data_IF_598747269444
#
_entry.id   IF_598747269444
#
_cell.length_a   1.000
_cell.length_b   1.000
_cell.length_c   1.000
_cell.angle_alpha   90.00
_cell.angle_beta   90.00
_cell.angle_gamma   90.00
#
_symmetry.space_group_name_H-M   'P 1'
#
loop_
_entity.id
_entity.type
_entity.pdbx_description
1 polymer ?
#
# COMPACT_ATOMS: atom_id res chain seq x y z
N UNK A 1 -6.53 20.19 17.78
CA UNK A 1 -8.04 20.76 16.95
C UNK A 1 -7.14 20.56 15.20
N UNK A 2 -6.17 21.51 15.12
CA UNK A 2 -5.60 21.53 13.49
C UNK A 2 -5.47 20.74 13.10
N UNK A 3 -4.64 19.52 13.82
CA UNK A 3 -4.73 17.72 12.99
C UNK A 3 -6.02 17.00 12.47
N UNK A 4 -7.23 17.70 12.97
CA UNK A 4 -8.75 16.90 13.10
C UNK A 4 -9.16 17.72 12.20
N UNK A 5 -9.24 18.97 11.48
CA UNK A 5 -9.29 20.15 10.73
C UNK A 5 -8.57 19.46 9.30
N UNK A 6 -7.08 19.54 9.24
CA UNK A 6 -6.33 18.90 8.29
C UNK A 6 -7.28 17.46 7.72
N UNK A 7 -7.74 16.57 8.84
CA UNK A 7 -8.18 15.33 8.06
C UNK A 7 -9.34 15.56 7.52
N UNK A 8 -10.15 16.20 8.11
CA UNK A 8 -11.49 16.57 7.55
C UNK A 8 -11.16 17.13 6.06
N UNK A 9 -10.71 18.13 5.93
CA UNK A 9 -10.13 18.57 4.58
C UNK A 9 -9.84 17.12 3.86
N UNK A 10 -8.79 16.57 4.21
CA UNK A 10 -8.57 15.91 3.56
C UNK A 10 -9.66 14.29 2.94
N UNK A 11 -10.75 14.25 4.03
CA UNK A 11 -11.51 13.39 4.01
C UNK A 11 -12.83 14.04 2.43
N UNK A 12 -12.84 15.12 2.83
CA UNK A 12 -14.12 16.58 1.92
C UNK A 12 -12.93 15.99 0.52
N UNK A 13 -11.79 16.19 0.40
CA UNK A 13 -11.21 15.98 -1.03
C UNK A 13 -11.14 15.16 -1.48
N UNK A 14 -10.62 13.91 -0.24
CA UNK A 14 -10.99 12.63 -1.00
C UNK A 14 -12.30 11.80 -1.82
N UNK A 15 -13.24 12.77 -0.93
CA UNK A 15 -15.06 12.62 -1.52
C UNK A 15 -15.52 12.97 -2.56
N UNK A 16 -15.25 14.33 -3.34
CA UNK A 16 -14.95 14.80 -4.34
C UNK A 16 -14.05 14.20 -5.09
N UNK A 17 -12.68 13.80 -5.29
CA UNK A 17 -12.10 13.20 -5.92
C UNK A 17 -12.78 11.99 -6.21
N UNK A 18 -13.45 10.86 -5.39
CA UNK A 18 -14.00 9.64 -5.38
C UNK A 18 -15.17 9.91 -6.63
N UNK A 19 -15.92 10.68 -5.98
CA UNK A 19 -17.24 11.57 -6.26
C UNK A 19 -17.25 11.77 -8.26
N UNK A 20 -15.75 12.44 -8.26
CA UNK A 20 -15.50 12.71 -10.00
C UNK A 20 -14.97 11.40 -10.54
N UNK A 21 -14.95 10.72 -9.82
CA UNK A 21 -14.01 8.84 -10.53
C UNK A 21 -15.09 8.01 -10.51
N UNK A 22 -16.24 8.38 -10.54
CA UNK A 22 -17.39 7.05 -10.74
C UNK A 22 -17.83 6.80 -11.96
N UNK A 23 -17.12 7.56 -13.25
CA UNK A 23 -17.20 7.57 -14.15
C UNK A 23 -16.05 5.65 -14.89
N UNK A 24 -16.94 4.87 -15.38
CA UNK A 24 -17.04 3.45 -15.85
C UNK A 24 -15.86 3.41 -16.22
N UNK A 25 -14.79 2.52 -15.85
CA UNK A 25 -13.35 2.14 -16.97
C UNK A 25 -13.70 0.97 -17.37
N UNK A 26 -13.55 0.33 -18.90
CA UNK A 26 -13.62 -0.84 -19.14
C UNK A 26 -12.38 -1.21 -18.87
N UNK A 27 -12.52 -2.55 -18.22
CA UNK A 27 -11.35 -3.31 -17.79
C UNK A 27 -11.09 -4.48 -18.59
N UNK A 28 -10.36 -4.54 -19.98
CA UNK A 28 -10.01 -5.72 -21.14
C UNK A 28 -9.00 -6.73 -20.40
N UNK A 29 -9.64 -8.33 -19.76
CA UNK A 29 -8.99 -9.23 -18.77
C UNK A 29 -8.59 -9.12 -19.93
N UNK A 30 -7.06 -10.11 -19.78
CA UNK A 30 -6.71 -10.79 -20.95
C UNK A 30 -7.24 -11.81 -21.41
N UNK A 31 -8.34 -12.68 -20.40
CA UNK A 31 -9.61 -13.81 -21.15
C UNK A 31 -10.76 -13.19 -20.89
N UNK A 32 -11.70 -12.75 -21.28
CA UNK A 32 -13.09 -12.63 -21.31
C UNK A 32 -13.69 -11.05 -21.81
N UNK A 33 -15.14 -11.14 -21.10
CA UNK A 33 -15.81 -10.09 -21.66
C UNK A 33 -15.18 -8.49 -21.41
N UNK A 34 -15.13 -7.36 -21.68
CA UNK A 34 -15.11 -6.44 -20.89
C UNK A 34 -16.10 -6.14 -19.95
N UNK A 35 -15.52 -5.60 -18.58
CA UNK A 35 -16.08 -5.24 -17.69
C UNK A 35 -15.88 -3.65 -16.75
N UNK A 36 -17.16 -3.43 -16.75
CA UNK A 36 -17.18 -1.82 -16.49
C UNK A 36 -17.45 -1.82 -15.19
N UNK A 37 -15.63 -0.82 -14.39
CA UNK A 37 -15.36 -0.44 -13.05
C UNK A 37 -15.46 0.41 -12.78
N UNK A 38 -15.93 1.36 -11.94
CA UNK A 38 -15.63 2.77 -11.21
C UNK A 38 -13.83 2.94 -11.30
N UNK A 39 -13.52 4.09 -11.82
CA UNK A 39 -12.00 4.61 -11.77
C UNK A 39 -11.47 4.65 -10.48
N UNK A 40 -12.45 4.68 -9.70
CA UNK A 40 -11.76 5.07 -8.04
C UNK A 40 -11.58 3.68 -7.59
N UNK A 41 -12.36 2.93 -8.09
CA UNK A 41 -12.03 1.47 -7.49
C UNK A 41 -10.60 0.88 -8.08
N UNK A 42 -10.27 1.40 -9.05
CA UNK A 42 -8.85 0.35 -9.68
C UNK A 42 -8.01 1.13 -8.98
N UNK A 43 -8.32 2.55 -8.59
CA UNK A 43 -6.91 3.23 -7.93
C UNK A 43 -7.14 3.24 -6.62
N UNK A 44 -8.01 3.14 -6.25
CA UNK A 44 -7.98 2.45 -4.56
C UNK A 44 -7.02 1.20 -4.48
N UNK A 45 -7.52 0.25 -5.00
CA UNK A 45 -7.15 -1.05 -5.20
C UNK A 45 -5.45 -0.79 -5.23
N UNK A 46 -5.08 -0.21 -6.49
CA UNK A 46 -3.40 -0.11 -6.75
C UNK A 46 -3.00 0.46 -5.24
N UNK A 47 -3.28 1.61 -4.89
CA UNK A 47 -2.86 2.08 -3.80
C UNK A 47 -2.55 1.49 -2.43
N UNK A 48 -3.88 0.14 -2.07
CA UNK A 48 -3.93 -0.77 -1.22
C UNK A 48 -2.55 -1.85 -1.39
N UNK A 49 -2.47 -2.08 -2.53
CA UNK A 49 -2.01 -3.15 -3.11
C UNK A 49 -0.68 -2.46 -2.49
N UNK A 50 0.13 -1.13 -3.51
CA UNK A 50 1.11 -0.60 -3.25
C UNK A 50 1.57 -0.68 -2.04
N UNK A 51 0.53 -0.14 -0.93
CA UNK A 51 1.32 0.14 0.84
C UNK A 51 1.26 -1.23 1.29
N UNK A 52 0.94 -2.36 0.88
CA UNK A 52 0.85 -3.96 1.41
C UNK A 52 1.70 -4.22 0.81
N UNK A 53 2.37 -4.26 -0.53
CA UNK A 53 3.79 -4.69 -0.45
C UNK A 53 5.08 -3.85 0.12
N UNK A 54 4.48 -2.71 0.28
CA UNK A 54 6.02 -1.82 0.95
C UNK A 54 5.57 -2.21 2.47
N UNK A 55 4.45 -2.36 3.23
CA UNK A 55 4.84 -2.94 4.48
C UNK A 55 5.02 -4.33 4.50
N UNK A 56 4.69 -5.32 3.65
CA UNK A 56 5.32 -6.54 4.15
C UNK A 56 7.18 -6.86 3.28
N UNK A 57 7.44 -5.76 2.89
CA UNK A 57 8.92 -5.63 2.47
C UNK A 57 10.07 -5.11 3.50
N UNK A 58 9.29 -3.82 4.21
CA UNK A 58 9.93 -3.34 5.38
C UNK A 58 9.87 -4.27 6.59
N UNK A 59 8.64 -4.92 7.22
CA UNK A 59 8.82 -6.45 8.16
C UNK A 59 9.55 -7.42 7.50
N UNK A 60 9.75 -7.86 6.43
CA UNK A 60 10.74 -8.66 5.83
C UNK A 60 12.20 -8.30 5.98
N UNK A 61 12.35 -6.94 6.16
CA UNK A 61 14.11 -6.73 6.21
C UNK A 61 14.23 -6.15 7.74
N UNK A 62 12.90 -6.09 8.14
CA UNK A 62 13.59 -5.98 9.79
C UNK A 62 13.99 -7.24 10.01
N UNK A 63 12.93 -8.32 9.72
CA UNK A 63 13.35 -9.29 10.24
C UNK A 63 14.36 -10.22 9.87
N UNK A 64 14.88 -9.98 8.61
CA UNK A 64 16.37 -10.10 8.21
C UNK A 64 17.32 -9.63 9.02
N UNK A 65 17.13 -8.40 9.29
CA UNK A 65 18.10 -7.77 10.31
C UNK A 65 18.25 -8.00 11.49
N UNK A 66 17.32 -8.43 12.46
CA UNK A 66 16.95 -8.98 13.81
C UNK A 66 17.62 -10.36 13.73
N UNK A 67 17.79 -11.38 12.32
CA UNK A 67 18.12 -12.89 12.26
C UNK A 67 19.91 -12.58 11.87
N UNK A 68 20.08 -11.35 11.30
CA UNK A 68 21.72 -11.06 10.84
C UNK A 68 22.17 -10.72 12.55
N UNK A 69 21.43 -9.84 13.42
CA UNK A 69 22.32 -9.62 14.81
C UNK A 69 22.21 -10.23 15.47
N UNK A 70 21.28 -11.29 15.44
CA UNK A 70 21.08 -13.16 16.62
C UNK A 70 22.07 -13.79 16.75
N UNK A 71 22.50 -13.91 14.75
CA UNK A 71 23.68 -14.76 14.16
C UNK A 71 24.79 -14.66 14.72
N UNK A 72 25.71 -12.79 14.86
CA UNK A 72 26.36 -12.48 15.28
C UNK A 72 26.54 -12.69 16.47
N UNK A 73 25.58 -12.07 17.64
CA UNK A 73 25.39 -12.76 18.84
C UNK A 73 25.51 -14.00 19.51
N UNK A 74 25.09 -14.70 18.02
CA UNK A 74 25.23 -16.48 18.52
C UNK A 74 26.71 -17.05 18.48
N UNK A 75 27.16 -16.25 17.75
CA UNK A 75 28.48 -17.51 16.85
C UNK A 75 29.78 -15.91 17.55
N UNK A 76 29.45 -15.57 18.14
CA UNK A 76 30.48 -14.08 19.21
C UNK A 76 31.33 -14.12 18.01
N UNK A 77 32.31 -12.90 17.60
CA UNK A 77 33.52 -12.52 16.69
C UNK A 77 34.41 -13.49 17.16
N UNK A 78 34.32 -14.31 16.36
CA UNK A 78 35.28 -15.13 15.51
C UNK A 78 36.37 -14.38 14.95
N UNK A 79 37.04 -13.75 15.66
CA UNK A 79 38.35 -12.96 15.20
C UNK A 79 39.32 -12.16 16.29
N UNK A 80 39.67 -13.43 17.29
CA UNK A 80 41.05 -13.18 16.90
C UNK A 80 41.39 -14.72 17.79
#
# INVERSE_FOLDING_TARGET
MFKSVVMLIFIVLLLIFSSQNMEHAEIHAVAGRPFSVPLILIIAGAFVAGYATALFTFIMKQSKRRDKERDITLRGPSGF
#
